data_IF_903292739766
#
_entry.id   IF_903292739766
#
_cell.length_a   1.000
_cell.length_b   1.000
_cell.length_c   1.000
_cell.angle_alpha   90.00
_cell.angle_beta   90.00
_cell.angle_gamma   90.00
#
_symmetry.space_group_name_H-M   'P 1'
#
loop_
_entity.id
_entity.type
_entity.pdbx_description
1 polymer ?
#
# COMPACT_ATOMS: atom_id res chain seq x y z
N UNK A 1 20.75 10.28 -3.14
CA UNK A 1 19.63 9.82 -2.81
C UNK A 1 19.79 8.05 -1.92
N UNK A 2 19.50 7.94 -0.68
CA UNK A 2 18.77 6.72 -0.13
C UNK A 2 17.67 6.23 -0.85
N UNK A 3 17.69 4.98 -0.91
CA UNK A 3 16.91 3.71 -1.07
C UNK A 3 16.18 3.29 0.30
N UNK A 4 15.61 3.31 1.32
CA UNK A 4 15.21 2.56 2.68
C UNK A 4 14.33 1.10 1.75
N UNK A 5 14.63 0.16 1.82
CA UNK A 5 13.60 -1.41 1.14
C UNK A 5 13.69 -1.50 2.79
N UNK A 6 11.86 -1.75 3.21
CA UNK A 6 11.69 -2.49 3.64
C UNK A 6 10.65 -3.66 3.17
N UNK A 7 10.87 -4.91 3.97
CA UNK A 7 9.74 -6.42 3.84
C UNK A 7 8.36 -5.89 4.29
N UNK A 8 7.39 -6.70 3.39
CA UNK A 8 5.98 -6.40 3.67
C UNK A 8 6.06 -7.50 5.08
N UNK A 9 4.35 -7.99 4.98
CA UNK A 9 4.23 -9.29 6.00
C UNK A 9 4.53 -10.41 5.04
N UNK A 10 4.48 -11.50 5.76
CA UNK A 10 4.18 -12.90 5.29
C UNK A 10 3.15 -13.00 4.91
N UNK A 11 3.14 -13.70 3.64
CA UNK A 11 1.51 -13.96 2.96
C UNK A 11 0.31 -14.73 3.95
N UNK A 12 1.62 -15.80 4.68
CA UNK A 12 0.52 -16.89 5.86
C UNK A 12 -0.44 -16.24 6.26
N UNK A 13 0.36 -14.58 7.19
CA UNK A 13 -0.12 -14.03 8.48
C UNK A 13 -1.38 -13.21 7.59
N UNK A 14 -0.90 -12.90 6.22
CA UNK A 14 -2.12 -11.97 5.61
C UNK A 14 -3.11 -13.32 5.10
N UNK A 15 -3.30 -14.17 4.82
CA UNK A 15 -4.56 -15.12 4.58
C UNK A 15 -5.28 -15.67 6.07
N UNK A 16 -4.32 -15.67 7.02
CA UNK A 16 -5.17 -16.01 8.71
C UNK A 16 -5.67 -14.91 9.21
N UNK A 17 -5.26 -13.55 9.06
CA UNK A 17 -6.46 -12.85 9.10
C UNK A 17 -5.98 -11.62 9.10
N UNK A 18 -6.87 -11.44 7.76
CA UNK A 18 -6.21 -10.12 6.91
C UNK A 18 -6.72 -8.06 7.59
N UNK A 19 -7.30 -8.49 8.57
CA UNK A 19 -7.68 -7.36 8.98
C UNK A 19 -6.63 -6.82 9.98
N UNK A 20 -6.01 -8.04 10.96
CA UNK A 20 -4.57 -7.59 11.49
C UNK A 20 -3.64 -7.37 10.73
N UNK A 21 -3.18 -7.89 9.35
CA UNK A 21 -2.55 -7.96 8.35
C UNK A 21 -2.60 -6.68 7.89
N UNK A 22 -3.55 -5.30 7.77
CA UNK A 22 -3.99 -4.61 7.20
C UNK A 22 -3.65 -3.63 8.13
N UNK A 23 -3.77 -3.58 9.66
CA UNK A 23 -3.01 -2.57 10.86
C UNK A 23 -2.15 -2.97 10.74
N UNK A 24 -1.05 -3.81 10.60
CA UNK A 24 0.36 -4.20 10.99
C UNK A 24 0.55 -3.52 9.41
N UNK A 25 0.31 -3.66 8.00
CA UNK A 25 0.93 -2.79 7.32
C UNK A 25 1.32 -1.14 7.45
N UNK A 26 -0.13 -0.69 7.96
CA UNK A 26 -0.18 0.54 7.93
C UNK A 26 0.76 0.89 9.30
N UNK A 27 0.93 0.31 10.23
CA UNK A 27 1.54 0.71 11.16
C UNK A 27 3.51 0.65 10.62
N UNK A 28 3.70 -0.33 10.51
CA UNK A 28 4.60 -0.82 9.76
C UNK A 28 5.04 0.21 8.36
N UNK A 29 4.54 0.66 7.47
CA UNK A 29 5.02 2.04 6.66
C UNK A 29 4.87 2.94 7.35
N UNK A 30 4.78 3.89 7.94
CA UNK A 30 4.29 4.91 8.30
C UNK A 30 5.53 4.81 9.86
N UNK A 31 6.18 3.81 10.58
CA UNK A 31 7.09 3.66 11.08
C UNK A 31 8.70 3.36 9.78
N UNK A 32 8.49 2.80 9.12
CA UNK A 32 9.04 3.40 7.84
C UNK A 32 9.37 4.68 7.67
N UNK A 33 8.20 5.67 6.92
CA UNK A 33 8.39 6.72 6.62
C UNK A 33 9.08 7.83 7.74
N UNK A 34 8.52 7.04 9.20
CA UNK A 34 9.28 7.79 10.44
C UNK A 34 10.75 8.14 10.09
N UNK A 35 11.16 6.57 10.07
CA UNK A 35 12.43 6.63 10.41
C UNK A 35 13.52 6.93 8.95
N UNK A 36 13.43 6.98 7.91
CA UNK A 36 13.69 7.16 6.45
C UNK A 36 13.28 8.33 6.14
N UNK A 37 12.44 9.18 6.58
CA UNK A 37 12.31 10.63 6.34
C UNK A 37 12.19 10.98 4.71
N UNK A 38 11.76 9.83 4.37
CA UNK A 38 11.37 9.74 2.63
C UNK A 38 10.57 10.68 2.27
N UNK A 39 10.16 11.26 1.25
CA UNK A 39 9.94 12.53 0.54
C UNK A 39 8.33 11.31 0.20
N UNK A 40 9.02 9.81 -0.35
CA UNK A 40 7.99 9.13 -1.19
C UNK A 40 8.27 7.77 -1.18
N UNK A 41 6.88 7.12 -0.92
CA UNK A 41 7.11 5.47 -0.74
C UNK A 41 6.86 4.85 -2.02
N UNK A 42 7.59 4.00 -2.94
CA UNK A 42 6.58 3.30 -3.75
C UNK A 42 6.69 1.64 -2.90
N UNK A 43 4.85 1.06 -3.29
CA UNK A 43 4.49 0.29 -2.89
C UNK A 43 4.68 -1.22 -3.63
N UNK A 44 4.87 -2.22 -3.78
CA UNK A 44 4.32 -3.16 -4.74
C UNK A 44 3.91 -3.65 -4.25
N UNK A 45 2.82 -3.69 -4.61
CA UNK A 45 1.25 -5.14 -4.45
C UNK A 45 2.13 -6.43 -4.73
N UNK A 46 1.78 -7.39 -4.28
CA UNK A 46 1.55 -8.87 -4.26
C UNK A 46 1.34 -9.25 -5.66
N UNK A 47 2.86 -9.99 -5.84
CA UNK A 47 2.30 -10.67 -7.31
C UNK A 47 1.59 -11.90 -7.69
N UNK A 48 0.72 -11.83 -8.42
CA UNK A 48 0.05 -12.85 -8.91
C UNK A 48 0.38 -13.81 -9.73
N UNK A 49 1.72 -13.58 -9.93
CA UNK A 49 2.27 -14.62 -11.15
C UNK A 49 2.30 -16.31 -10.26
N UNK A 50 2.23 -16.21 -9.34
CA UNK A 50 2.79 -17.75 -8.39
C UNK A 50 1.52 -18.04 -7.09
N UNK A 51 0.18 -17.53 -7.17
CA UNK A 51 -0.64 -17.63 -6.65
C UNK A 51 -2.11 -17.68 -6.87
N UNK A 52 -2.58 -18.72 -7.39
CA UNK A 52 -4.08 -18.62 -7.25
C UNK A 52 -5.00 -17.75 -6.31
N UNK A 53 -4.94 -17.04 -5.91
CA UNK A 53 -5.86 -16.33 -4.65
C UNK A 53 -6.29 -15.20 -5.17
N UNK A 54 -7.97 -15.51 -5.54
CA UNK A 54 -8.76 -13.95 -6.03
C UNK A 54 -8.72 -12.99 -5.14
N UNK A 55 -8.74 -13.70 -3.93
CA UNK A 55 -8.69 -12.45 -2.19
C UNK A 55 -7.68 -11.65 -2.72
N UNK A 56 -5.98 -11.66 -2.97
CA UNK A 56 -5.06 -10.95 -3.11
C UNK A 56 -5.10 -9.64 -3.64
N UNK A 57 -6.01 -9.57 -4.51
CA UNK A 57 -6.25 -8.31 -5.24
C UNK A 57 -6.66 -7.49 -4.75
N UNK A 58 -8.37 -7.87 -4.02
CA UNK A 58 -9.24 -7.02 -3.11
C UNK A 58 -8.33 -6.83 -1.80
N UNK A 59 -7.17 -7.73 -1.29
CA UNK A 59 -6.51 -7.06 -0.51
C UNK A 59 -5.60 -6.08 -0.80
N UNK A 60 -5.06 -6.01 -1.97
CA UNK A 60 -4.52 -5.28 -2.69
C UNK A 60 -4.62 -4.33 -2.33
N UNK A 61 -6.27 -3.68 -2.93
CA UNK A 61 -6.44 -2.52 -3.05
C UNK A 61 -7.17 -1.95 -1.73
N UNK A 62 -7.48 -2.58 -0.81
CA UNK A 62 -7.64 -2.24 0.84
C UNK A 62 -7.06 -1.61 1.47
N UNK A 63 -5.37 -2.87 1.29
CA UNK A 63 -4.18 -1.82 1.50
C UNK A 63 -3.60 -0.13 1.05
N UNK A 64 -4.07 -0.11 -0.69
CA UNK A 64 -3.72 0.81 -0.90
C UNK A 64 -4.97 1.81 -0.25
N UNK A 65 -6.00 1.79 -0.42
CA UNK A 65 -6.90 2.63 0.48
C UNK A 65 -6.15 3.08 1.71
N UNK A 66 -6.05 2.49 2.62
CA UNK A 66 -5.83 2.59 4.10
C UNK A 66 -4.53 3.45 3.66
N UNK A 67 -3.85 3.16 3.00
CA UNK A 67 -2.31 3.65 3.00
C UNK A 67 -2.69 5.20 2.15
N UNK A 68 -3.98 5.82 1.22
CA UNK A 68 -4.11 6.57 0.25
C UNK A 68 -3.29 7.05 -0.42
N UNK A 69 -2.63 5.72 -0.96
CA UNK A 69 -1.99 5.71 -2.00
C UNK A 69 -2.39 5.90 -3.74
N UNK A 70 -1.82 6.73 -4.27
CA UNK A 70 -2.10 6.31 -5.97
C UNK A 70 -2.19 4.98 -6.25
N UNK A 71 -2.80 4.76 -7.06
CA UNK A 71 -2.31 3.12 -7.98
C UNK A 71 -2.15 3.03 -9.45
N UNK A 72 -1.50 2.65 -9.58
CA UNK A 72 -1.09 2.10 -10.98
C UNK A 72 -0.96 0.90 -11.54
N UNK A 73 -1.76 0.84 -12.67
CA UNK A 73 -1.70 -0.84 -12.43
C UNK A 73 -1.11 -1.35 -13.55
N UNK A 74 -0.05 -2.79 -13.47
CA UNK A 74 0.58 -3.30 -13.93
C UNK A 74 0.52 -4.13 -14.37
N UNK A 75 -0.02 -4.24 -16.07
CA UNK A 75 -0.69 -5.47 -16.51
C UNK A 75 0.42 -6.15 -17.53
N UNK A 76 0.43 -6.99 -17.85
CA UNK A 76 1.31 -8.04 -18.89
C UNK A 76 1.24 -8.44 -19.91
N UNK A 77 1.27 -8.36 -21.20
CA UNK A 77 1.05 -9.06 -22.26
C UNK A 77 1.02 -10.45 -22.66
N UNK A 78 2.07 -10.36 -22.26
CA UNK A 78 3.17 -12.15 -22.17
C UNK A 78 1.78 -12.90 -22.60
N UNK A 79 1.94 -14.13 -23.82
CA UNK A 79 0.96 -14.66 -23.75
C UNK A 79 -0.50 -14.79 -23.73
N UNK A 80 -1.03 -12.98 -23.96
CA UNK A 80 -2.04 -12.72 -24.03
C UNK A 80 -2.85 -11.49 -25.36
N UNK A 81 -4.01 -12.00 -25.52
CA UNK A 81 -4.81 -11.48 -26.71
C UNK A 81 -5.49 -9.60 -26.21
N UNK A 82 -5.65 -8.86 -27.12
CA UNK A 82 -5.40 -7.69 -26.85
C UNK A 82 -7.03 -7.70 -26.00
N UNK A 83 -8.12 -8.20 -26.58
CA UNK A 83 -9.34 -8.18 -25.72
C UNK A 83 -9.14 -8.89 -24.54
N UNK A 84 -8.35 -9.85 -24.45
CA UNK A 84 -7.84 -10.44 -22.66
C UNK A 84 -7.37 -9.18 -21.97
N UNK A 85 -6.53 -8.17 -22.44
CA UNK A 85 -5.71 -7.11 -21.95
C UNK A 85 -6.94 -6.36 -21.47
N UNK A 86 -7.65 -5.97 -22.30
CA UNK A 86 -9.19 -5.10 -22.09
C UNK A 86 -9.64 -5.06 -20.29
N UNK A 87 -10.07 -6.74 -20.91
CA UNK A 87 -10.78 -7.42 -19.63
C UNK A 87 -10.16 -7.22 -18.45
N UNK A 88 -9.11 -8.07 -18.32
CA UNK A 88 -8.19 -7.40 -17.19
C UNK A 88 -7.70 -5.98 -16.95
N UNK A 89 -7.82 -5.04 -17.81
CA UNK A 89 -7.85 -3.81 -17.05
C UNK A 89 -9.33 -3.23 -16.47
N UNK A 90 -9.88 -3.29 -16.98
CA UNK A 90 -11.23 -3.93 -16.92
C UNK A 90 -11.84 -3.65 -15.15
N UNK A 91 -11.59 -5.16 -15.23
CA UNK A 91 -12.09 -5.56 -13.86
C UNK A 91 -10.67 -5.25 -12.44
N UNK A 92 -9.41 -4.80 -13.08
CA UNK A 92 -8.72 -4.06 -12.11
C UNK A 92 -8.75 -3.09 -11.72
N UNK A 93 -9.25 -1.69 -12.74
CA UNK A 93 -10.08 -0.64 -12.47
C UNK A 93 -11.16 -0.58 -11.15
N UNK A 94 -12.08 -1.78 -11.70
CA UNK A 94 -13.40 -1.27 -11.43
C UNK A 94 -13.15 -2.34 -9.80
N UNK A 95 -12.23 -3.36 -9.69
CA UNK A 95 -11.88 -3.48 -8.30
C UNK A 95 -11.07 -2.45 -7.33
N UNK A 96 -10.14 -1.70 -7.80
CA UNK A 96 -9.61 -0.62 -7.21
C UNK A 96 -10.79 0.31 -6.60
N UNK A 97 -11.39 0.94 -7.32
CA UNK A 97 -12.60 2.07 -7.72
C UNK A 97 -14.03 1.30 -6.56
N UNK A 98 -13.71 0.36 -6.35
CA UNK A 98 -14.69 -0.53 -5.29
C UNK A 98 -14.15 -0.18 -3.95
N UNK A 99 -13.06 -0.16 -3.54
CA UNK A 99 -11.85 0.12 -2.31
C UNK A 99 -11.82 1.36 -2.41
N UNK A 100 -12.32 2.44 -3.14
CA UNK A 100 -12.92 3.68 -3.06
C UNK A 100 -10.96 4.54 -3.51
N UNK A 101 -10.30 3.73 -4.67
CA UNK A 101 -8.67 4.25 -4.99
C UNK A 101 -9.38 4.35 -6.16
N UNK A 102 -8.59 5.39 -6.52
CA UNK A 102 -8.03 6.49 -7.83
C UNK A 102 -6.89 5.70 -9.05
N UNK A 103 -7.27 4.58 -9.90
CA UNK A 103 -6.72 4.22 -10.42
C UNK A 103 -5.47 5.57 -11.40
N UNK A 104 -4.31 6.38 -11.27
CA UNK A 104 -3.78 7.22 -12.01
C UNK A 104 -3.19 6.72 -13.37
N UNK A 105 -2.63 5.68 -13.55
CA UNK A 105 -2.11 5.31 -14.86
C UNK A 105 -2.31 3.95 -15.04
N UNK A 106 -1.76 3.01 -16.79
CA UNK A 106 -1.80 1.86 -16.66
C UNK A 106 -0.26 1.49 -17.70
N UNK A 107 0.73 0.73 -16.46
CA UNK A 107 2.27 0.28 -16.97
C UNK A 107 2.00 -1.26 -17.92
N UNK A 108 2.24 -1.10 -19.23
CA UNK A 108 1.98 -2.20 -20.09
C UNK A 108 3.19 -3.04 -20.00
N UNK A 109 3.44 -4.40 -19.35
CA UNK A 109 4.51 -4.67 -19.71
C UNK A 109 4.54 -5.94 -20.44
N UNK A 110 6.01 -5.83 -21.14
CA UNK A 110 5.76 -7.17 -22.19
C UNK A 110 5.69 -6.67 -23.55
N UNK A 111 5.29 -5.70 -23.70
CA UNK A 111 4.68 -5.12 -25.12
C UNK A 111 5.69 -4.74 -25.66
N UNK A 112 5.52 -5.81 -27.15
CA UNK A 112 6.53 -5.47 -28.21
C UNK A 112 6.23 -4.20 -28.82
N UNK A 113 7.37 -3.58 -29.19
CA UNK A 113 7.02 -2.32 -29.91
C UNK A 113 5.79 -2.31 -31.28
N UNK A 114 5.73 -2.89 -31.88
CA UNK A 114 4.70 -3.12 -32.67
C UNK A 114 3.47 -3.17 -32.64
N UNK A 115 2.72 -3.38 -31.29
CA UNK A 115 1.86 -3.83 -30.29
C UNK A 115 1.21 -2.64 -29.84
N UNK A 116 2.65 -1.72 -29.21
CA UNK A 116 2.33 -0.92 -28.44
C UNK A 116 1.32 0.48 -28.63
N UNK A 117 1.24 0.85 -30.64
CA UNK A 117 0.07 1.64 -30.58
C UNK A 117 -1.53 1.33 -30.49
N UNK A 118 -1.55 -0.05 -30.79
CA UNK A 118 -3.13 -1.24 -30.75
C UNK A 118 -3.18 -1.64 -29.40
N UNK A 119 -2.34 -1.39 -28.38
CA UNK A 119 -2.63 -1.38 -26.57
C UNK A 119 -3.05 -0.10 -26.45
N UNK A 120 -2.50 0.73 -26.86
CA UNK A 120 -2.53 2.12 -26.48
C UNK A 120 -4.04 2.86 -26.80
N UNK A 121 -4.37 2.23 -28.33
CA UNK A 121 -5.30 2.46 -28.71
C UNK A 121 -6.81 1.97 -28.14
N UNK A 122 -6.79 0.34 -27.71
CA UNK A 122 -7.50 -0.52 -27.29
C UNK A 122 -7.54 0.30 -25.62
N UNK A 123 -6.77 0.69 -24.86
CA UNK A 123 -6.98 0.97 -23.50
C UNK A 123 -6.88 2.58 -23.72
N UNK A 124 -7.41 3.60 -24.62
CA UNK A 124 -7.30 5.55 -24.55
C UNK A 124 -9.17 5.10 -24.08
N UNK A 125 -10.02 4.02 -24.13
CA UNK A 125 -11.04 4.55 -23.64
C UNK A 125 -11.73 4.56 -22.03
N UNK A 126 -10.44 4.54 -21.20
CA UNK A 126 -10.55 4.45 -19.76
C UNK A 126 -10.02 5.89 -19.37
N UNK A 127 -9.21 6.73 -20.62
CA UNK A 127 -8.89 8.41 -19.70
C UNK A 127 -7.90 8.47 -19.03
N UNK A 128 -6.72 7.30 -19.23
CA UNK A 128 -5.69 7.28 -18.28
C UNK A 128 -4.25 7.22 -19.13
N UNK A 129 -3.29 7.86 -18.52
CA UNK A 129 -2.23 7.38 -18.72
C UNK A 129 -2.03 6.01 -19.32
N UNK A 130 -1.00 5.66 -20.55
CA UNK A 130 -0.75 4.05 -20.64
C UNK A 130 0.62 4.60 -21.13
N UNK A 131 1.36 3.78 -20.18
CA UNK A 131 3.31 3.33 -21.07
C UNK A 131 3.22 1.66 -21.55
N UNK A 132 3.65 1.96 -22.51
CA UNK A 132 3.96 0.20 -22.82
C UNK A 132 5.28 0.05 -23.00
N UNK A 133 5.77 -1.18 -22.01
CA UNK A 133 7.28 -1.22 -21.75
C UNK A 133 7.26 -2.55 -22.40
N UNK A 134 8.36 -2.63 -23.08
CA UNK A 134 9.19 -4.13 -23.59
C UNK A 134 9.42 -4.98 -22.67
N UNK A 135 9.30 -6.05 -23.23
CA UNK A 135 10.01 -7.30 -22.45
C UNK A 135 11.67 -7.08 -22.06
N UNK A 136 11.76 -7.53 -21.07
CA UNK A 136 13.43 -7.19 -21.07
C UNK A 136 14.17 -8.95 -20.40
N UNK A 137 14.54 -9.48 -20.92
CA UNK A 137 14.87 -10.15 -20.06
C UNK A 137 15.89 -10.36 -18.76
N UNK A 138 15.45 -10.71 -17.39
CA UNK A 138 15.95 -9.95 -16.50
C UNK A 138 17.03 -11.71 -15.87
N UNK A 139 18.24 -11.39 -16.51
CA UNK A 139 19.30 -12.84 -16.03
C UNK A 139 20.40 -11.94 -15.13
N UNK A 140 20.81 -11.28 -14.91
CA UNK A 140 21.79 -10.59 -13.99
C UNK A 140 21.38 -9.12 -13.56
N UNK A 141 22.39 -8.72 -12.69
CA UNK A 141 22.68 -7.30 -12.13
C UNK A 141 22.85 -5.83 -13.40
N UNK A 142 23.43 -6.60 -14.95
CA UNK A 142 24.38 -6.04 -15.64
C UNK A 142 22.65 -5.03 -16.70
N UNK A 143 21.44 -5.82 -16.61
CA UNK A 143 20.33 -5.68 -16.76
C UNK A 143 19.32 -4.35 -16.37
N UNK A 144 19.81 -4.29 -14.99
CA UNK A 144 19.37 -3.35 -14.10
C UNK A 144 19.20 -1.98 -14.80
N UNK A 145 20.49 -1.43 -15.30
CA UNK A 145 20.97 -0.57 -16.11
C UNK A 145 20.19 -0.45 -17.22
N UNK A 146 20.12 -1.32 -18.05
CA UNK A 146 18.94 -1.88 -19.57
C UNK A 146 17.21 -1.42 -19.02
N UNK A 147 17.07 -2.08 -18.05
CA UNK A 147 15.58 -1.44 -17.50
C UNK A 147 15.37 -0.63 -16.97
N UNK A 148 16.23 0.73 -16.87
CA UNK A 148 16.07 1.73 -16.24
C UNK A 148 16.30 2.56 -17.42
N UNK A 149 17.22 2.53 -18.35
CA UNK A 149 16.79 2.61 -19.80
C UNK A 149 15.72 3.13 -20.46
N UNK A 150 15.45 1.33 -20.35
CA UNK A 150 13.71 1.16 -20.83
C UNK A 150 13.00 2.33 -20.38
N UNK A 151 12.84 2.12 -19.29
CA UNK A 151 11.73 2.94 -18.15
C UNK A 151 11.88 4.19 -18.26
N UNK A 152 12.97 5.04 -18.72
CA UNK A 152 12.95 6.19 -18.61
C UNK A 152 12.54 6.81 -20.47
N UNK A 153 12.58 6.24 -21.20
CA UNK A 153 12.72 5.70 -22.90
C UNK A 153 10.85 5.56 -22.51
N UNK A 154 10.12 4.51 -22.15
CA UNK A 154 8.85 4.09 -22.68
C UNK A 154 7.72 5.18 -21.49
N UNK A 155 8.32 5.39 -20.32
CA UNK A 155 7.76 5.92 -19.70
C UNK A 155 8.25 7.45 -18.90
N UNK A 156 7.92 8.11 -19.85
CA UNK A 156 8.51 9.45 -19.21
C UNK A 156 8.26 10.35 -17.97
N UNK A 157 9.34 10.62 -17.27
CA UNK A 157 9.56 10.90 -15.52
C UNK A 157 8.41 11.76 -15.76
N UNK A 158 8.29 12.74 -16.55
CA UNK A 158 7.70 14.09 -16.15
C UNK A 158 5.97 13.26 -16.55
N UNK A 159 5.71 12.66 -17.22
CA UNK A 159 4.53 12.07 -17.47
C UNK A 159 3.74 11.18 -15.93
N UNK A 160 4.58 10.78 -15.44
CA UNK A 160 4.41 9.87 -14.26
C UNK A 160 4.04 10.46 -13.30
N UNK A 161 4.64 12.00 -12.95
CA UNK A 161 5.01 12.74 -12.13
C UNK A 161 3.30 13.25 -11.97
N UNK A 162 3.43 14.14 -13.06
CA UNK A 162 2.05 14.57 -13.59
C UNK A 162 1.00 13.82 -13.10
N UNK A 163 1.07 12.59 -13.17
CA UNK A 163 -0.05 11.58 -13.24
C UNK A 163 -0.22 11.57 -11.38
N UNK A 164 0.80 11.80 -10.65
CA UNK A 164 1.04 11.43 -9.81
C UNK A 164 0.75 12.91 -8.11
N UNK A 165 0.44 14.37 -9.51
CA UNK A 165 -0.32 15.10 -8.92
C UNK A 165 -1.75 15.58 -8.65
N UNK A 166 -2.44 14.57 -8.55
CA UNK A 166 -4.28 14.48 -8.48
C UNK A 166 -4.71 14.46 -6.68
N UNK A 167 -5.02 14.98 -6.61
CA UNK A 167 -5.50 15.04 -5.54
C UNK A 167 -6.76 13.79 -5.00
N UNK A 168 -5.91 13.02 -3.55
CA UNK A 168 -6.53 12.00 -3.09
C UNK A 168 -7.48 12.25 -2.66
N UNK A 169 -8.64 12.29 -2.97
CA UNK A 169 -9.96 11.99 -2.48
C UNK A 169 -10.82 10.64 -2.31
N UNK A 170 -9.97 10.17 -1.45
CA UNK A 170 -10.41 8.40 -1.49
C UNK A 170 -10.94 8.69 0.06
N UNK A 171 -11.69 7.93 0.18
CA UNK A 171 -12.73 7.93 1.74
C UNK A 171 -11.38 7.27 2.87
N UNK A 172 -11.57 8.10 3.93
CA UNK A 172 -11.13 7.86 4.90
C UNK A 172 -11.40 6.24 5.87
N UNK A 173 -10.41 5.13 5.52
CA UNK A 173 -11.00 3.71 6.19
C UNK A 173 -10.62 4.02 7.67
N UNK A 174 -11.33 2.98 8.23
CA UNK A 174 -10.83 2.58 10.20
C UNK A 174 -9.42 2.82 10.15
N UNK A 175 -8.74 1.78 9.56
CA UNK A 175 -7.02 2.21 9.88
C UNK A 175 -6.30 2.91 9.43
N UNK A 176 -6.55 4.33 8.89
CA UNK A 176 -6.21 5.10 8.61
C UNK A 176 -6.43 6.39 9.19
N UNK A 177 -8.08 6.42 9.87
CA UNK A 177 -8.03 7.06 11.24
C UNK A 177 -7.72 6.72 12.15
N UNK A 178 -7.43 5.42 12.35
CA UNK A 178 -6.60 5.15 14.13
C UNK A 178 -5.44 5.55 13.69
N UNK A 179 -4.61 5.46 12.60
CA UNK A 179 -3.57 5.65 12.70
C UNK A 179 -3.13 7.56 12.70
N UNK A 180 -4.35 8.12 11.90
CA UNK A 180 -3.97 9.78 11.78
C UNK A 180 -4.38 9.90 13.46
N UNK A 181 -4.85 9.43 14.40
CA UNK A 181 -5.55 9.55 15.78
C UNK A 181 -4.51 9.57 16.79
N UNK A 182 -3.83 8.37 16.06
CA UNK A 182 -2.93 7.25 17.30
C UNK A 182 -1.52 8.78 16.99
N UNK A 183 -1.22 8.71 15.55
CA UNK A 183 0.06 9.91 15.72
C UNK A 183 -0.56 11.28 16.23
N UNK A 184 -1.45 11.97 16.26
CA UNK A 184 -1.72 13.10 16.42
C UNK A 184 -1.79 13.14 18.22
N UNK A 185 -2.17 11.87 19.15
CA UNK A 185 -2.29 12.02 20.19
C UNK A 185 -0.82 11.69 20.86
N UNK A 186 0.26 10.75 19.92
CA UNK A 186 1.83 11.16 20.36
C UNK A 186 2.43 11.85 20.02
N UNK A 187 1.87 12.91 19.12
CA UNK A 187 2.47 14.30 18.88
C UNK A 187 2.06 15.22 19.87
N UNK A 188 1.11 14.90 20.49
CA UNK A 188 0.58 16.05 21.67
C UNK A 188 0.69 15.13 22.96
N UNK A 189 1.38 14.10 23.39
CA UNK A 189 1.60 12.80 24.62
C UNK A 189 0.86 13.95 25.83
N UNK A 190 -0.56 13.43 26.10
CA UNK A 190 -1.21 13.55 27.40
C UNK A 190 -1.41 12.33 28.53
N UNK A 191 -1.29 12.98 29.35
CA UNK A 191 -1.69 12.70 30.79
C UNK A 191 -3.19 11.98 31.44
N UNK A 192 -3.34 10.98 30.88
CA UNK A 192 -4.78 10.26 31.47
C UNK A 192 -4.68 9.68 32.82
N UNK A 193 -5.60 9.72 33.75
CA UNK A 193 -6.10 9.02 34.38
C UNK A 193 -7.44 8.18 34.67
N UNK A 194 -7.12 7.02 34.85
CA UNK A 194 -7.54 6.14 34.64
C UNK A 194 -8.42 5.11 36.30
N UNK A 195 -9.40 5.74 36.19
CA UNK A 195 -10.05 5.71 38.28
C UNK A 195 -10.06 4.23 38.35
N UNK A 196 -10.51 3.42 37.35
CA UNK A 196 -11.16 2.16 37.36
C UNK A 196 -9.66 0.66 37.29
N UNK A 197 -8.42 1.01 37.76
CA UNK A 197 -7.23 -0.15 37.82
C UNK A 197 -7.72 -0.85 37.80
N UNK A 198 -8.75 -1.85 38.83
CA UNK A 198 -8.91 -3.00 38.90
C UNK A 198 -10.25 -3.61 37.75
N UNK A 199 -10.31 -2.85 36.58
CA UNK A 199 -10.86 -3.46 35.59
C UNK A 199 -10.16 -4.25 34.56
N UNK A 200 -10.28 -5.37 34.01
CA UNK A 200 -9.42 -6.14 33.34
C UNK A 200 -9.41 -5.22 31.86
N UNK A 201 -10.24 -4.95 31.20
CA UNK A 201 -10.68 -3.74 29.80
C UNK A 201 -9.39 -2.55 29.84
N UNK A 202 -9.55 -2.05 31.26
CA UNK A 202 -8.67 -0.76 31.09
C UNK A 202 -7.60 -1.00 31.38
N UNK A 203 -6.92 -2.18 32.18
CA UNK A 203 -5.75 -2.82 31.91
C UNK A 203 -4.83 -3.18 30.52
N UNK A 204 -5.99 -3.48 29.61
CA UNK A 204 -5.46 -3.73 28.41
C UNK A 204 -5.24 -3.10 27.58
N UNK A 205 -6.74 -2.15 27.60
CA UNK A 205 -6.39 -0.52 27.21
C UNK A 205 -5.14 0.03 27.51
N UNK A 206 -4.84 0.39 28.77
CA UNK A 206 -3.14 0.58 28.99
C UNK A 206 -2.08 -0.17 28.72
N UNK A 207 -2.19 -1.00 28.42
CA UNK A 207 -1.15 -1.91 27.74
C UNK A 207 -0.59 -1.50 26.61
N UNK A 208 -1.86 -1.61 25.69
CA UNK A 208 -1.60 -1.25 24.68
C UNK A 208 -1.25 0.32 24.13
N UNK A 209 -1.59 1.06 25.15
CA UNK A 209 -1.40 2.87 24.84
C UNK A 209 0.23 2.83 25.24
N UNK A 210 0.47 2.12 26.60
CA UNK A 210 1.90 2.33 27.07
C UNK A 210 3.05 1.78 26.11
N UNK A 211 2.77 0.38 25.33
CA UNK A 211 3.82 -0.03 25.06
C UNK A 211 3.99 0.77 23.35
N UNK A 212 3.06 1.63 23.07
CA UNK A 212 2.92 2.39 21.82
C UNK A 212 3.74 4.07 22.31
N UNK A 213 3.90 3.99 23.37
CA UNK A 213 3.92 5.66 23.96
C UNK A 213 3.30 7.05 23.56
N UNK A 214 1.95 5.92 23.49
CA UNK A 214 0.88 7.59 22.75
C UNK A 214 0.15 8.40 23.94
N UNK A 215 0.13 8.09 25.44
CA UNK A 215 -0.07 8.85 26.56
C UNK A 215 1.12 8.40 27.74
N UNK A 216 0.51 9.10 28.32
CA UNK A 216 1.08 8.56 29.97
C UNK A 216 0.00 8.71 30.73
N UNK A 217 -0.22 7.27 31.59
CA UNK A 217 -1.07 7.04 32.03
C UNK A 217 -0.84 7.41 33.70
N UNK A 218 -2.04 7.48 34.13
CA UNK A 218 -1.83 7.55 35.88
C UNK A 218 -3.29 6.24 36.40
N UNK A 219 -3.07 5.06 36.72
CA UNK A 219 -3.82 4.21 37.13
C UNK A 219 -3.90 4.26 38.36
N UNK A 220 -5.36 4.37 38.67
CA UNK A 220 -5.85 4.72 40.40
C UNK A 220 -6.39 3.31 40.67
N UNK A 221 -5.58 2.37 42.04
CA UNK A 221 -5.89 1.25 42.57
C UNK A 221 -5.01 0.80 43.07
N UNK A 222 -4.82 -0.60 43.55
CA UNK A 222 -3.83 -1.52 44.67
C UNK A 222 -2.99 -1.64 43.86
N UNK A 223 -2.01 -1.03 43.93
CA UNK A 223 -0.15 -1.27 42.92
C UNK A 223 -0.49 -2.84 42.77
N UNK A 224 -0.08 -3.85 43.51
CA UNK A 224 0.06 -4.83 43.67
C UNK A 224 -1.05 -5.76 42.72
N UNK A 225 -2.43 -5.26 42.97
CA UNK A 225 -3.26 -5.99 42.02
C UNK A 225 -3.33 -5.33 40.75
N UNK A 226 -2.85 -4.29 40.14
CA UNK A 226 -2.74 -4.21 39.03
C UNK A 226 -1.58 -4.31 38.36
N UNK A 227 -0.99 -4.63 38.92
CA UNK A 227 0.58 -5.33 38.36
C UNK A 227 0.69 -6.83 38.40
N UNK A 228 -0.26 -7.48 38.91
CA UNK A 228 -0.66 -9.32 38.94
C UNK A 228 -1.57 -9.22 37.77
N UNK A 229 -1.95 -8.31 37.02
CA UNK A 229 -3.12 -8.27 35.90
C UNK A 229 -2.42 -7.77 34.34
N UNK A 230 -1.26 -6.66 34.51
CA UNK A 230 -0.71 -6.62 33.30
C UNK A 230 0.56 -7.34 33.37
#
# INVERSE_FOLDING_TARGET
LGVALSTGLDVHKVRTDKDTARGDIVGAFNDAMDVSRADAALIVGTDKSHVNDPTSYEFNANVAADLKAGVFLAVCTIDRWPHELDETVHLSIEGMEAAGNKVLGIFVTGCEPCHAFSVKETLAKYGLPVWTLPQIPFTDESTKDLALETFRKNAPTDEVFAALDVENTAPITPYAFQFDLLGKAKSNKKTIVLPEGEEDRIIKAADYLLEREIVNLIIVGDKKAILARG
#
